data_IF_995505076255
#
_entry.id   IF_995505076255
#
_cell.length_a   1.000
_cell.length_b   1.000
_cell.length_c   1.000
_cell.angle_alpha   90.00
_cell.angle_beta   90.00
_cell.angle_gamma   90.00
#
_symmetry.space_group_name_H-M   'P 1'
#
loop_
_entity.id
_entity.type
_entity.pdbx_description
1 polymer ?
#
# COMPACT_ATOMS: atom_id res chain seq x y z
N UNK A 1 -3.57 -12.20 7.24
CA UNK A 1 -2.33 -12.58 6.09
C UNK A 1 -3.08 -11.57 5.05
N UNK A 2 -1.82 -10.59 4.55
CA UNK A 2 -2.13 -9.85 3.67
C UNK A 2 -1.43 -10.82 2.32
N UNK A 3 -2.20 -10.66 1.27
CA UNK A 3 -1.62 -11.19 -0.41
C UNK A 3 -1.39 -9.75 -1.26
N UNK A 4 -0.59 -9.60 -2.07
CA UNK A 4 -0.62 -9.03 -2.78
C UNK A 4 -0.33 -9.75 -4.80
N UNK A 5 -1.24 -9.39 -5.62
CA UNK A 5 -1.43 -10.12 -6.56
C UNK A 5 -0.48 -8.87 -7.52
N UNK A 6 0.30 -9.62 -7.96
CA UNK A 6 1.72 -8.96 -8.85
C UNK A 6 0.79 -8.38 -9.94
N UNK A 7 0.36 -9.16 -10.82
CA UNK A 7 -0.47 -8.96 -12.17
C UNK A 7 -1.61 -7.47 -12.33
N UNK A 8 -2.35 -7.34 -11.38
CA UNK A 8 -2.99 -6.27 -11.03
C UNK A 8 -1.97 -5.05 -10.40
N UNK A 9 -0.98 -5.35 -9.89
CA UNK A 9 0.14 -4.05 -9.72
C UNK A 9 0.85 -3.36 -10.85
N UNK A 10 0.78 -4.03 -11.67
CA UNK A 10 1.88 -3.91 -13.07
C UNK A 10 1.27 -3.48 -13.74
N UNK A 11 -0.01 -4.06 -14.04
CA UNK A 11 -1.23 -3.40 -15.07
C UNK A 11 -1.20 -1.54 -14.18
N UNK A 12 -1.47 -1.27 -12.98
CA UNK A 12 -1.65 0.04 -12.72
C UNK A 12 -0.45 1.57 -12.26
N UNK A 13 1.38 0.60 -12.82
CA UNK A 13 1.91 1.10 -12.59
C UNK A 13 3.06 1.29 -14.28
N UNK A 14 3.44 2.24 -14.24
CA UNK A 14 4.38 2.47 -15.39
C UNK A 14 5.62 2.20 -15.15
N UNK A 15 6.18 1.92 -13.83
CA UNK A 15 7.60 1.75 -13.23
C UNK A 15 8.45 1.45 -12.15
N UNK A 16 9.13 0.83 -11.37
CA UNK A 16 9.25 0.28 -10.82
C UNK A 16 9.55 0.93 -9.34
N UNK A 17 9.21 2.54 -9.19
CA UNK A 17 8.89 2.78 -7.70
C UNK A 17 7.43 3.39 -7.59
N UNK A 18 6.78 3.46 -8.58
CA UNK A 18 5.38 3.53 -8.81
C UNK A 18 5.27 2.10 -8.15
N UNK A 19 5.71 1.15 -8.57
CA UNK A 19 4.83 0.00 -7.96
C UNK A 19 5.23 0.35 -6.51
N UNK A 20 6.32 0.66 -6.00
CA UNK A 20 6.81 -0.05 -4.82
C UNK A 20 5.87 0.89 -4.29
N UNK A 21 5.35 2.66 -4.54
CA UNK A 21 4.07 3.03 -4.05
C UNK A 21 2.89 2.74 -3.64
N UNK A 22 2.85 2.14 -4.89
CA UNK A 22 1.17 1.44 -4.90
C UNK A 22 1.57 0.39 -3.93
N UNK A 23 2.19 -0.49 -3.77
CA UNK A 23 2.39 -1.80 -3.32
C UNK A 23 2.45 -0.97 -1.34
N UNK A 24 3.52 0.07 -1.57
CA UNK A 24 3.36 0.38 -0.26
C UNK A 24 1.95 0.77 0.60
N UNK A 25 1.29 1.81 -0.26
CA UNK A 25 -0.10 2.39 -0.32
C UNK A 25 -1.37 1.20 0.24
N UNK A 26 -1.45 0.49 -0.52
CA UNK A 26 -2.17 -0.95 0.06
C UNK A 26 -2.10 -1.46 1.01
N UNK A 27 -0.56 -2.03 1.31
CA UNK A 27 0.00 -3.00 2.67
C UNK A 27 -0.53 -1.76 4.00
N UNK A 28 -0.10 -0.62 3.76
CA UNK A 28 -0.52 0.37 5.46
C UNK A 28 -2.18 0.06 5.16
N UNK A 29 -3.20 0.76 4.18
CA UNK A 29 -3.99 0.47 4.75
C UNK A 29 -4.64 -0.76 5.25
N UNK A 30 -4.28 -1.97 4.39
CA UNK A 30 -4.80 -3.56 4.96
C UNK A 30 -3.99 -3.47 5.99
N UNK A 31 -2.91 -3.16 7.02
CA UNK A 31 -2.47 -3.19 8.32
C UNK A 31 -3.55 -2.91 9.35
N UNK A 32 -3.81 -1.40 8.70
CA UNK A 32 -4.66 -0.14 9.10
C UNK A 32 -5.88 -0.97 9.73
N UNK A 33 -6.45 -1.26 8.65
CA UNK A 33 -8.16 -1.83 8.82
C UNK A 33 -7.91 -3.43 9.38
N UNK A 34 -6.78 -4.23 9.48
CA UNK A 34 -6.54 -5.54 10.37
C UNK A 34 -6.54 -5.07 11.46
N UNK A 35 -5.70 -3.96 12.06
CA UNK A 35 -5.86 -3.21 13.61
C UNK A 35 -6.21 -2.56 13.80
N UNK A 36 -7.93 -2.15 12.89
CA UNK A 36 -8.85 -1.10 13.67
C UNK A 36 -8.58 0.67 13.34
N UNK A 37 -7.14 0.38 13.57
CA UNK A 37 -6.07 1.75 13.24
C UNK A 37 -6.39 2.79 11.76
N UNK A 38 -6.44 4.34 12.12
CA UNK A 38 -5.92 4.69 11.08
C UNK A 38 -4.90 4.62 10.29
N UNK A 39 -4.80 4.91 8.38
CA UNK A 39 -3.45 4.44 7.81
C UNK A 39 -2.29 5.40 8.60
N UNK A 40 -2.44 6.40 9.12
CA UNK A 40 -1.93 7.60 9.61
C UNK A 40 -0.73 6.86 10.94
N UNK A 41 -1.41 5.92 11.47
CA UNK A 41 -0.98 5.81 12.71
C UNK A 41 0.03 4.36 12.42
N UNK A 42 -0.50 3.76 11.56
CA UNK A 42 0.98 2.57 10.29
C UNK A 42 2.22 3.37 9.92
N UNK A 43 1.59 4.31 9.32
CA UNK A 43 2.47 4.72 8.50
C UNK A 43 2.49 6.54 8.57
N UNK A 44 3.09 7.46 9.63
CA UNK A 44 2.94 9.02 9.62
C UNK A 44 3.23 8.89 8.40
N UNK A 45 3.56 8.36 7.23
CA UNK A 45 3.78 9.23 5.63
C UNK A 45 2.39 8.81 5.09
N UNK A 46 1.46 8.37 5.20
CA UNK A 46 0.32 8.03 4.75
C UNK A 46 0.13 8.95 3.90
N UNK A 47 -0.17 8.96 2.28
CA UNK A 47 -0.65 10.40 1.90
C UNK A 47 -0.05 11.04 1.51
N UNK A 48 1.51 10.76 1.78
CA UNK A 48 2.25 12.20 1.61
C UNK A 48 3.28 12.02 0.38
N UNK A 49 3.10 11.41 -0.56
CA UNK A 49 3.95 10.77 -1.86
C UNK A 49 3.34 11.47 -3.07
#
# INVERSE_FOLDING_TARGET
>A
QIVVYRRPVEIRTKNRDERALLVHEVVVEQVAELLGLAPESVDPRYGQD
#
